data_IF_080997585935
#
_entry.id   IF_080997585935
#
_cell.length_a   1.000
_cell.length_b   1.000
_cell.length_c   1.000
_cell.angle_alpha   90.00
_cell.angle_beta   90.00
_cell.angle_gamma   90.00
#
_symmetry.space_group_name_H-M   'P 1'
#
loop_
_entity.id
_entity.type
_entity.pdbx_description
1 polymer ?
#
# COMPACT_ATOMS: atom_id res chain seq x y z
N UNK A 1 17.11 -25.58 57.10
CA UNK A 1 17.26 -25.23 55.83
C UNK A 1 17.07 -25.61 54.41
N UNK A 2 15.90 -25.56 53.81
CA UNK A 2 15.57 -26.08 52.76
C UNK A 2 14.38 -25.01 51.91
N UNK A 3 14.34 -24.48 51.56
CA UNK A 3 13.32 -23.33 50.63
C UNK A 3 13.66 -22.08 50.20
N UNK A 4 14.93 -22.09 49.33
CA UNK A 4 15.38 -21.01 48.67
C UNK A 4 15.31 -20.92 47.52
N UNK A 5 15.09 -22.61 46.44
CA UNK A 5 15.50 -21.86 45.31
C UNK A 5 14.87 -22.65 44.31
N UNK A 6 13.28 -22.26 44.59
CA UNK A 6 12.27 -22.17 43.34
C UNK A 6 11.55 -20.89 42.91
N UNK A 7 12.32 -19.85 42.70
CA UNK A 7 11.55 -18.65 42.77
C UNK A 7 12.75 -18.29 41.29
N UNK A 8 13.36 -19.18 40.84
CA UNK A 8 15.19 -18.33 40.17
C UNK A 8 14.40 -18.53 38.60
N UNK A 9 13.90 -19.06 37.98
CA UNK A 9 13.20 -19.01 36.69
C UNK A 9 12.23 -18.17 36.15
N UNK A 10 11.48 -17.66 37.39
CA UNK A 10 10.58 -16.34 36.35
C UNK A 10 10.82 -14.90 36.03
N UNK A 11 11.92 -14.73 36.69
CA UNK A 11 12.88 -13.49 36.10
C UNK A 11 13.12 -13.34 35.32
N UNK A 12 14.20 -14.36 34.65
CA UNK A 12 14.61 -14.36 33.04
C UNK A 12 14.07 -14.43 31.82
N UNK A 13 12.97 -14.82 31.99
CA UNK A 13 11.71 -14.39 31.20
C UNK A 13 11.24 -13.33 30.63
N UNK A 14 10.96 -12.35 31.71
CA UNK A 14 10.78 -10.79 31.94
C UNK A 14 11.42 -9.65 31.15
N UNK A 15 12.23 -9.88 30.64
CA UNK A 15 13.20 -9.07 29.76
C UNK A 15 13.09 -9.48 28.40
N UNK A 16 12.92 -10.64 28.08
CA UNK A 16 12.36 -11.21 26.71
C UNK A 16 11.16 -11.22 26.52
N UNK A 17 10.05 -10.94 27.18
CA UNK A 17 8.47 -10.44 26.91
C UNK A 17 8.70 -8.98 26.54
N UNK A 18 9.29 -7.77 27.07
CA UNK A 18 9.36 -6.13 27.10
C UNK A 18 10.13 -6.16 25.77
N UNK A 19 11.60 -7.02 25.08
CA UNK A 19 11.72 -7.14 24.55
C UNK A 19 11.00 -6.94 22.95
N UNK A 20 9.61 -8.24 23.24
CA UNK A 20 9.19 -8.22 22.12
C UNK A 20 8.17 -7.67 21.80
N UNK A 21 7.81 -6.59 22.92
CA UNK A 21 6.37 -5.56 22.47
C UNK A 21 6.93 -4.38 21.97
N UNK A 22 8.18 -3.92 21.53
CA UNK A 22 8.83 -3.32 21.34
C UNK A 22 8.54 -3.08 19.41
N UNK A 23 8.58 -4.17 19.00
CA UNK A 23 8.25 -4.40 17.53
C UNK A 23 6.51 -4.07 17.04
N UNK A 24 5.62 -4.19 17.94
CA UNK A 24 4.27 -4.16 18.02
C UNK A 24 3.71 -3.03 17.55
N UNK A 25 4.64 -1.76 17.56
CA UNK A 25 3.94 -0.36 17.73
C UNK A 25 4.18 0.33 16.34
N UNK A 26 4.29 -0.33 15.53
CA UNK A 26 4.97 0.83 14.12
C UNK A 26 3.22 0.64 13.62
N UNK A 27 2.12 1.68 13.48
CA UNK A 27 1.59 2.08 12.89
C UNK A 27 1.10 2.54 11.51
N UNK A 28 0.68 2.17 10.87
CA UNK A 28 0.55 2.77 9.00
C UNK A 28 -1.01 3.70 9.32
N UNK A 29 -1.00 4.33 8.30
CA UNK A 29 -2.71 4.94 8.48
C UNK A 29 -2.43 4.70 6.21
N UNK A 30 -3.70 4.54 5.79
CA UNK A 30 -3.91 5.09 4.29
C UNK A 30 -4.00 6.61 4.74
N UNK A 31 -3.10 7.49 3.39
CA UNK A 31 -3.86 8.85 3.05
C UNK A 31 -4.88 9.71 3.39
N UNK A 32 -6.08 8.88 3.50
CA UNK A 32 -7.79 9.45 3.61
C UNK A 32 -7.84 8.86 5.38
N UNK A 33 -7.15 8.46 5.41
CA UNK A 33 -7.84 7.90 6.98
C UNK A 33 -7.39 9.53 8.14
N UNK A 34 -6.22 10.73 7.67
CA UNK A 34 -5.70 11.97 7.72
C UNK A 34 -6.51 12.57 7.49
N UNK A 35 -7.52 13.72 8.21
CA UNK A 35 -8.44 14.65 7.69
C UNK A 35 -8.16 15.25 6.86
N UNK A 36 -7.10 16.25 6.92
CA UNK A 36 -6.45 16.48 5.39
C UNK A 36 -4.89 16.41 4.87
N UNK A 37 -4.61 16.80 4.06
CA UNK A 37 -3.20 16.23 3.68
C UNK A 37 -2.25 18.16 4.14
N UNK A 38 -2.00 18.07 5.15
CA UNK A 38 -1.37 19.55 5.50
C UNK A 38 -0.58 19.07 6.45
N UNK A 39 0.69 19.98 6.05
CA UNK A 39 1.93 19.94 7.29
C UNK A 39 1.68 19.34 8.99
N UNK A 40 0.65 20.18 8.79
CA UNK A 40 0.14 19.87 10.64
C UNK A 40 -0.66 18.77 11.18
N UNK A 41 -1.41 18.42 10.12
CA UNK A 41 -2.30 16.73 10.31
C UNK A 41 -1.53 16.10 10.23
N UNK A 42 -0.65 15.56 9.34
CA UNK A 42 0.28 14.65 9.04
C UNK A 42 1.66 14.71 10.61
N UNK A 43 2.64 15.75 10.76
CA UNK A 43 2.71 16.09 12.26
C UNK A 43 1.93 14.97 13.60
N UNK A 44 0.32 15.69 13.78
CA UNK A 44 -0.25 15.34 14.79
C UNK A 44 -0.94 13.86 14.40
N UNK A 45 -0.51 13.22 13.53
CA UNK A 45 -0.51 11.55 13.08
C UNK A 45 0.23 11.28 13.78
N UNK A 46 1.04 11.67 13.63
CA UNK A 46 2.76 11.37 13.77
C UNK A 46 2.65 11.32 15.33
N UNK A 47 2.96 12.70 16.10
CA UNK A 47 3.43 12.85 17.48
C UNK A 47 2.10 12.44 18.32
N UNK A 48 1.02 12.13 18.01
CA UNK A 48 -0.41 12.27 18.62
C UNK A 48 -0.69 10.97 18.73
N UNK A 49 -0.46 10.10 17.46
CA UNK A 49 -1.19 9.01 17.64
C UNK A 49 -0.30 7.88 17.03
N UNK A 50 1.07 8.52 17.24
CA UNK A 50 2.55 7.51 17.07
C UNK A 50 2.68 6.58 15.18
N UNK A 51 1.46 7.26 14.56
CA UNK A 51 1.53 6.54 13.20
C UNK A 51 3.19 6.86 12.82
N UNK A 52 3.34 5.76 11.92
CA UNK A 52 4.71 6.09 11.30
C UNK A 52 5.03 5.91 10.15
N UNK A 53 4.31 5.15 8.96
CA UNK A 53 4.06 5.03 7.92
C UNK A 53 2.34 5.44 6.90
N UNK A 54 3.09 5.89 5.90
CA UNK A 54 1.75 6.22 5.32
C UNK A 54 1.66 5.48 3.77
N UNK A 55 -0.01 5.11 3.54
CA UNK A 55 0.14 4.67 2.22
C UNK A 55 -0.43 5.59 1.45
N UNK A 56 0.50 6.26 -0.15
CA UNK A 56 -0.46 7.00 -0.50
C UNK A 56 -1.68 6.75 -2.22
N UNK A 57 -2.39 7.05 -2.14
CA UNK A 57 -3.18 7.02 -3.04
C UNK A 57 -3.18 7.03 -4.08
N UNK A 58 -3.20 6.30 -5.64
CA UNK A 58 -2.39 7.02 -6.84
C UNK A 58 -3.69 7.16 -7.78
N UNK A 59 -4.79 7.10 -6.91
CA UNK A 59 -5.70 7.91 -8.41
C UNK A 59 -5.37 9.05 -8.92
N UNK A 60 -5.11 9.99 -7.93
CA UNK A 60 -4.75 11.25 -8.16
C UNK A 60 -3.69 11.47 -9.59
N UNK A 61 -2.97 10.45 -9.91
CA UNK A 61 -1.35 10.68 -10.50
C UNK A 61 -2.33 9.93 -12.37
N UNK A 62 -3.48 10.03 -12.57
CA UNK A 62 -3.92 9.16 -13.59
C UNK A 62 -5.54 10.34 -13.90
N UNK A 63 -5.71 9.97 -15.30
CA UNK A 63 -7.10 10.81 -15.93
C UNK A 63 -6.38 12.89 -15.85
N UNK A 64 -5.99 12.98 -15.09
CA UNK A 64 -5.62 14.68 -15.71
C UNK A 64 -4.17 15.30 -16.46
N UNK A 65 -3.97 16.06 -15.95
CA UNK A 65 -2.91 16.53 -16.87
C UNK A 65 -1.87 16.62 -15.79
N UNK A 66 -0.54 16.83 -16.13
CA UNK A 66 1.09 16.87 -15.58
C UNK A 66 1.02 18.46 -14.10
N UNK A 67 0.08 19.32 -14.74
CA UNK A 67 -0.14 20.18 -13.96
C UNK A 67 -0.78 19.90 -12.86
N UNK A 68 -1.64 19.01 -12.95
CA UNK A 68 -2.33 18.37 -12.23
C UNK A 68 -2.12 17.28 -10.68
N UNK A 69 -0.99 16.74 -11.96
CA UNK A 69 -0.29 15.81 -10.81
C UNK A 69 1.09 16.27 -10.37
N UNK A 70 1.29 17.13 -10.61
CA UNK A 70 2.39 18.10 -10.37
C UNK A 70 1.93 18.78 -8.40
N UNK A 71 0.76 19.18 -8.90
CA UNK A 71 0.14 19.69 -7.73
C UNK A 71 0.00 19.00 -6.49
N UNK A 72 -0.57 18.09 -6.47
CA UNK A 72 -0.80 16.83 -6.00
C UNK A 72 0.34 16.62 -5.04
N UNK A 73 1.19 15.99 -5.75
CA UNK A 73 2.50 15.35 -5.46
C UNK A 73 3.40 16.93 -4.73
N UNK A 74 3.47 17.51 -5.47
CA UNK A 74 3.62 18.70 -4.68
C UNK A 74 3.17 18.64 -2.88
N UNK A 75 1.78 18.85 -2.78
CA UNK A 75 0.76 18.79 -2.09
C UNK A 75 1.08 17.82 -0.58
N UNK A 76 1.65 16.64 -1.03
CA UNK A 76 2.00 15.55 -0.60
C UNK A 76 3.06 15.52 -0.29
N UNK A 77 4.53 15.71 -0.50
CA UNK A 77 5.21 16.21 -0.11
C UNK A 77 5.48 17.30 0.57
N UNK A 78 4.85 18.39 0.38
CA UNK A 78 4.59 19.36 1.54
C UNK A 78 3.82 18.60 2.60
N UNK A 79 3.06 18.05 2.93
CA UNK A 79 2.61 17.44 4.37
C UNK A 79 3.28 16.56 4.84
N UNK A 80 4.29 15.37 3.71
CA UNK A 80 5.21 14.53 4.65
C UNK A 80 6.41 15.53 5.18
N UNK A 81 6.71 16.86 5.01
CA UNK A 81 8.26 17.27 5.14
C UNK A 81 7.50 18.09 6.65
N UNK A 82 8.77 17.37 7.41
CA UNK A 82 8.77 17.89 8.48
C UNK A 82 7.40 16.74 9.73
N UNK A 83 6.83 16.17 9.21
CA UNK A 83 5.86 14.84 9.81
C UNK A 83 6.33 14.43 10.80
N UNK A 84 7.57 13.59 10.32
CA UNK A 84 7.85 12.48 10.85
C UNK A 84 7.20 10.90 9.96
N UNK A 85 6.65 10.99 9.07
CA UNK A 85 5.72 9.55 8.64
C UNK A 85 6.56 9.84 7.67
N UNK A 86 6.83 8.30 7.04
CA UNK A 86 7.51 8.02 6.22
C UNK A 86 6.59 7.08 5.09
N UNK A 87 6.86 7.39 3.54
CA UNK A 87 6.02 6.51 2.49
C UNK A 87 6.66 4.99 3.35
N UNK A 88 4.75 4.19 3.18
CA UNK A 88 5.40 2.71 2.96
C UNK A 88 5.03 1.90 1.44
N UNK A 89 3.50 2.43 0.98
CA UNK A 89 3.15 1.82 -0.02
C UNK A 89 2.32 2.64 -0.86
N UNK A 90 2.04 2.27 -1.86
CA UNK A 90 1.25 3.33 -3.10
C UNK A 90 0.15 2.17 -3.27
N UNK A 91 -1.19 3.06 -3.14
CA UNK A 91 -2.11 2.27 -3.82
C UNK A 91 -2.84 2.39 -4.98
N UNK A 92 -2.24 1.35 -6.15
CA UNK A 92 -3.28 1.72 -7.67
C UNK A 92 -4.56 1.47 -7.69
N UNK A 93 -4.93 2.43 -8.92
CA UNK A 93 -6.78 2.88 -8.56
C UNK A 93 -7.06 1.24 -9.29
N UNK A 94 -8.57 1.40 -8.76
CA UNK A 94 -9.39 0.22 -9.07
C UNK A 94 -10.46 1.30 -9.74
N UNK A 95 -10.96 0.81 -10.79
CA UNK A 95 -12.27 1.35 -11.59
C UNK A 95 -12.74 0.90 -12.49
N UNK A 96 -14.14 0.77 -12.38
CA UNK A 96 -14.41 -0.04 -13.96
C UNK A 96 -14.89 1.07 -15.04
N UNK A 97 -14.72 1.77 -15.12
CA UNK A 97 -14.65 3.24 -15.96
C UNK A 97 -13.22 3.43 -16.88
N UNK A 98 -12.15 3.21 -16.21
CA UNK A 98 -11.17 3.33 -17.26
C UNK A 98 -10.56 1.69 -16.87
N UNK A 99 -9.44 1.47 -17.68
CA UNK A 99 -8.77 0.24 -17.90
C UNK A 99 -7.74 0.11 -16.37
N UNK A 100 -8.00 -0.03 -15.29
CA UNK A 100 -7.13 -0.50 -14.39
C UNK A 100 -7.83 -1.78 -13.38
N UNK A 101 -8.09 -2.89 -14.30
CA UNK A 101 -8.27 -3.93 -13.85
C UNK A 101 -7.55 -4.91 -14.77
N UNK A 102 -6.52 -5.87 -14.10
CA UNK A 102 -5.54 -6.74 -14.52
C UNK A 102 -6.25 -7.61 -15.15
N UNK A 103 -7.66 -8.08 -14.09
CA UNK A 103 -8.50 -9.22 -14.25
C UNK A 103 -8.97 -9.71 -15.71
N UNK A 104 -9.81 -8.17 -15.84
CA UNK A 104 -10.44 -7.79 -17.19
C UNK A 104 -10.31 -8.86 -18.10
N UNK A 105 -11.82 -9.29 -18.76
CA UNK A 105 -11.84 -10.68 -19.82
C UNK A 105 -11.40 -9.89 -21.10
N UNK A 106 -11.03 -8.41 -21.48
CA UNK A 106 -10.72 -7.68 -22.45
C UNK A 106 -9.20 -7.93 -22.56
N UNK A 107 -8.51 -8.48 -23.64
CA UNK A 107 -7.11 -8.40 -23.27
C UNK A 107 -6.42 -6.96 -23.35
N UNK A 108 -6.78 -6.51 -24.22
CA UNK A 108 -6.73 -4.85 -24.48
C UNK A 108 -6.52 -3.90 -23.53
N UNK A 109 -7.74 -4.19 -22.48
CA UNK A 109 -7.79 -3.31 -21.31
C UNK A 109 -6.90 -3.92 -20.56
N UNK A 110 -6.77 -5.37 -20.54
CA UNK A 110 -5.41 -5.94 -19.20
C UNK A 110 -4.08 -4.84 -19.51
N UNK A 111 -3.78 -5.26 -21.40
CA UNK A 111 -2.45 -4.33 -21.32
C UNK A 111 -2.33 -2.38 -21.40
N UNK A 112 -3.26 -1.98 -21.65
CA UNK A 112 -4.24 -0.95 -21.18
C UNK A 112 -3.69 -0.25 -20.00
N UNK A 113 -4.18 -1.08 -18.75
CA UNK A 113 -4.03 -1.31 -17.20
C UNK A 113 -2.42 -1.17 -16.77
N UNK A 114 -2.00 -2.31 -17.68
CA UNK A 114 -0.51 -2.63 -17.29
C UNK A 114 0.53 -1.40 -17.43
N UNK A 115 -0.36 -0.60 -18.56
CA UNK A 115 0.62 0.01 -19.33
C UNK A 115 0.71 1.67 -18.06
N UNK A 116 -1.26 1.58 -18.42
CA UNK A 116 -1.31 2.86 -16.93
C UNK A 116 -0.53 2.90 -15.85
N UNK A 117 -0.53 1.76 -14.39
CA UNK A 117 0.13 1.01 -14.44
C UNK A 117 1.29 1.39 -14.15
N UNK A 118 2.13 1.40 -14.97
CA UNK A 118 3.72 1.67 -14.92
C UNK A 118 3.96 2.58 -14.63
N UNK A 119 3.04 3.86 -15.59
CA UNK A 119 3.24 5.51 -15.86
C UNK A 119 2.76 5.88 -13.88
N UNK A 120 2.04 5.34 -13.53
CA UNK A 120 1.41 5.72 -12.32
C UNK A 120 2.43 5.87 -11.59
N UNK A 121 2.93 4.45 -11.62
CA UNK A 121 4.22 4.08 -10.62
C UNK A 121 5.46 5.18 -11.19
N UNK A 122 5.81 5.36 -11.97
CA UNK A 122 6.90 6.22 -12.53
C UNK A 122 6.33 7.59 -12.00
N UNK A 123 5.32 8.18 -12.21
CA UNK A 123 5.07 9.80 -10.77
C UNK A 123 4.90 9.45 -9.90
N UNK A 124 4.38 8.30 -9.24
CA UNK A 124 4.45 8.09 -7.55
C UNK A 124 6.34 7.73 -7.01
N UNK A 125 6.92 8.05 -7.59
CA UNK A 125 8.76 7.87 -7.64
C UNK A 125 8.62 9.50 -6.74
N UNK A 126 8.04 10.07 -7.24
CA UNK A 126 7.93 11.68 -7.21
C UNK A 126 7.44 11.64 -5.75
N UNK A 127 6.86 11.00 -5.44
CA UNK A 127 6.69 10.97 -3.51
C UNK A 127 7.80 10.88 -2.49
N UNK A 128 8.33 9.62 -2.88
CA UNK A 128 9.11 9.38 -2.14
C UNK A 128 9.29 7.73 -2.48
N UNK A 129 10.26 7.24 -1.78
CA UNK A 129 10.91 6.23 -2.31
C UNK A 129 9.91 4.82 -0.99
N UNK A 130 8.78 4.43 -1.75
CA UNK A 130 7.75 3.03 -1.36
C UNK A 130 8.41 1.71 -1.20
N UNK A 131 7.77 1.01 -0.47
CA UNK A 131 7.96 -0.64 -0.45
C UNK A 131 7.40 -1.59 -0.67
N UNK A 132 5.84 -0.86 -1.11
CA UNK A 132 5.06 -2.07 -1.66
C UNK A 132 4.01 -1.03 -2.79
N UNK A 133 3.86 -1.67 -3.56
CA UNK A 133 2.56 -1.42 -4.58
C UNK A 133 1.41 -2.05 -4.08
N UNK A 134 0.02 -1.81 -3.87
CA UNK A 134 -0.92 -2.61 -2.88
C UNK A 134 -1.94 -2.83 -4.63
N UNK A 135 -2.38 -3.43 -5.23
CA UNK A 135 -3.02 -4.09 -5.87
C UNK A 135 -4.31 -4.42 -5.48
N UNK A 136 -5.79 -4.30 -6.60
CA UNK A 136 -6.71 -4.82 -6.24
C UNK A 136 -6.81 -6.07 -7.03
N UNK A 137 -7.33 -7.16 -6.82
CA UNK A 137 -7.47 -8.62 -8.15
C UNK A 137 -8.71 -8.14 -8.70
N UNK A 138 -9.59 -7.25 -8.67
CA UNK A 138 -10.71 -6.92 -9.34
C UNK A 138 -10.97 -5.72 -9.55
N UNK A 139 -11.70 -4.50 -10.12
CA UNK A 139 -12.12 -3.63 -10.31
C UNK A 139 -13.85 -3.71 -9.81
N UNK A 140 -14.30 -5.18 -9.98
CA UNK A 140 -15.43 -5.36 -9.72
C UNK A 140 -15.75 -5.85 -8.59
N UNK A 141 -17.00 -5.19 -8.18
CA UNK A 141 -17.62 -5.12 -6.41
C UNK A 141 -18.02 -6.95 -6.24
N UNK A 142 -18.43 -7.77 -7.72
CA UNK A 142 -19.04 -9.18 -7.87
C UNK A 142 -18.29 -9.56 -9.02
N UNK A 143 -18.00 -10.80 -9.07
CA UNK A 143 -17.89 -11.43 -9.71
C UNK A 143 -18.77 -12.90 -9.24
N UNK A 144 -19.45 -13.26 -10.62
CA UNK A 144 -20.21 -14.49 -10.64
C UNK A 144 -18.52 -15.74 -9.87
N UNK A 145 -19.43 -16.76 -10.02
CA UNK A 145 -18.77 -17.67 -9.54
C UNK A 145 -18.41 -18.72 -11.08
N UNK A 146 -19.00 -17.94 -11.93
CA UNK A 146 -18.65 -19.28 -13.41
C UNK A 146 -17.41 -18.50 -13.99
N UNK A 147 -17.49 -16.75 -14.02
CA UNK A 147 -16.25 -15.87 -14.30
C UNK A 147 -15.15 -15.84 -13.48
N UNK A 148 -15.21 -16.26 -12.38
CA UNK A 148 -14.32 -16.34 -11.30
C UNK A 148 -12.66 -16.81 -11.66
N UNK A 149 -12.80 -17.91 -12.14
CA UNK A 149 -11.88 -18.67 -12.47
C UNK A 149 -10.76 -18.16 -13.50
N UNK A 150 -11.36 -18.19 -14.90
CA UNK A 150 -11.15 -17.51 -15.76
C UNK A 150 -10.66 -16.14 -15.46
N UNK A 151 -11.33 -15.42 -14.45
CA UNK A 151 -10.78 -13.71 -14.02
C UNK A 151 -9.21 -13.98 -13.29
N UNK A 152 -9.54 -14.57 -12.54
CA UNK A 152 -8.22 -14.80 -11.38
C UNK A 152 -6.90 -15.76 -12.63
N UNK A 153 -7.28 -16.56 -13.85
CA UNK A 153 -6.24 -16.93 -14.60
C UNK A 153 -5.52 -15.33 -15.49
N UNK A 154 -6.51 -14.89 -15.66
CA UNK A 154 -6.16 -13.60 -16.55
C UNK A 154 -5.07 -12.54 -15.13
N UNK A 155 -5.50 -12.65 -14.00
CA UNK A 155 -4.97 -11.81 -13.11
C UNK A 155 -3.47 -12.17 -12.74
N UNK A 156 -3.56 -13.63 -13.06
CA UNK A 156 -2.22 -14.52 -12.59
C UNK A 156 -1.00 -14.22 -13.88
N UNK A 157 -1.78 -14.33 -14.77
CA UNK A 157 -0.74 -14.08 -15.91
C UNK A 157 -0.13 -12.79 -16.11
N UNK A 158 -1.20 -11.79 -15.68
CA UNK A 158 -0.28 -10.39 -15.38
C UNK A 158 0.33 -9.70 -14.75
N UNK A 159 0.23 -10.49 -13.00
CA UNK A 159 0.93 -10.25 -12.12
C UNK A 159 2.06 -11.33 -12.77
N UNK A 160 2.67 -12.18 -13.20
CA UNK A 160 3.72 -12.79 -13.42
C UNK A 160 4.60 -11.70 -14.31
N UNK A 161 4.10 -11.16 -15.12
CA UNK A 161 4.53 -9.45 -15.54
C UNK A 161 5.36 -8.91 -14.99
N UNK A 162 4.02 -8.47 -13.99
CA UNK A 162 3.95 -7.15 -13.18
C UNK A 162 4.71 -7.24 -11.91
N UNK A 163 5.13 -8.54 -11.28
CA UNK A 163 5.80 -8.35 -10.11
C UNK A 163 7.61 -8.63 -10.02
N UNK A 164 8.12 -9.09 -11.57
CA UNK A 164 9.40 -8.85 -11.80
C UNK A 164 9.27 -7.66 -12.12
N UNK A 165 8.83 -7.05 -12.75
CA UNK A 165 9.18 -5.47 -13.53
C UNK A 165 9.38 -4.51 -12.19
N UNK A 166 8.21 -4.41 -11.37
CA UNK A 166 8.27 -3.65 -10.14
C UNK A 166 9.27 -3.96 -9.55
N UNK A 167 9.87 -4.99 -9.05
CA UNK A 167 10.64 -5.61 -8.22
C UNK A 167 12.15 -4.81 -8.70
N UNK A 168 12.37 -4.82 -9.99
CA UNK A 168 13.09 -4.45 -10.67
C UNK A 168 13.78 -3.21 -10.53
N UNK A 169 12.43 -2.38 -11.48
CA UNK A 169 12.70 -0.97 -11.69
C UNK A 169 12.37 -0.17 -10.50
N UNK A 170 11.67 -0.56 -9.34
CA UNK A 170 11.42 0.62 -8.02
C UNK A 170 11.62 -0.62 -6.80
N UNK A 171 12.21 -1.27 -6.96
CA UNK A 171 12.81 -2.43 -5.43
C UNK A 171 11.63 -2.11 -4.71
N UNK A 172 10.48 -2.64 -5.21
CA UNK A 172 8.79 -2.84 -4.17
C UNK A 172 8.36 -4.40 -4.15
N UNK A 173 7.93 -4.76 -3.91
CA UNK A 173 6.65 -5.66 -3.40
C UNK A 173 5.63 -5.59 -4.22
N UNK A 174 4.41 -6.32 -4.43
CA UNK A 174 3.49 -6.12 -4.82
C UNK A 174 2.47 -7.08 -3.95
N UNK A 175 1.26 -5.94 -3.24
CA UNK A 175 0.89 -7.05 -2.31
C UNK A 175 -0.59 -6.69 -2.87
N UNK A 176 -1.62 -7.95 -3.13
CA UNK A 176 -3.06 -7.93 -3.48
C UNK A 176 -3.92 -7.87 -2.59
N UNK A 177 -4.40 -6.86 -2.26
CA UNK A 177 -5.16 -6.60 -1.15
C UNK A 177 -7.02 -7.43 -2.02
N UNK A 178 -7.28 -8.59 -0.99
CA UNK A 178 -8.27 -9.11 -0.62
C UNK A 178 -9.34 -8.17 -0.31
N UNK A 179 -10.52 -8.48 -1.63
CA UNK A 179 -12.04 -7.50 -1.19
C UNK A 179 -13.15 -8.53 -0.29
N UNK A 180 -13.45 -8.10 0.97
CA UNK A 180 -14.55 -8.78 1.13
C UNK A 180 -15.68 -9.27 0.21
N UNK A 181 -15.39 -9.00 -0.56
CA UNK A 181 -17.18 -9.35 -2.02
C UNK A 181 -16.69 -9.50 -3.43
N UNK A 182 -14.99 -9.30 -3.68
CA UNK A 182 -14.37 -9.48 -4.60
C UNK A 182 -13.81 -10.53 -5.82
N UNK A 183 -13.24 -11.35 -5.34
CA UNK A 183 -12.62 -12.75 -5.81
C UNK A 183 -12.79 -13.76 -4.30
#
# INVERSE_FOLDING_TARGET
MKNALKFLPLLLFLPLLASGQKRLNEVGAVYGAIRSMTPEAYKEAHDKYGIRWIEAWTGNLTGGTEEQYDAWIERFNNAMKGSGLKLWSVHLPFTRKAPNDLSDDRPEWREATFKNWIEILDRATRLGKFRVVVVHPSSEARISDEERPRRLENLREMLLRFIPLVKERYNAAVAVEDLPRGC
#
